data_IF_255070916245
#
_entry.id   IF_255070916245
#
_cell.length_a   1.000
_cell.length_b   1.000
_cell.length_c   1.000
_cell.angle_alpha   90.00
_cell.angle_beta   90.00
_cell.angle_gamma   90.00
#
_symmetry.space_group_name_H-M   'P 1'
#
loop_
_entity.id
_entity.type
_entity.pdbx_description
1 polymer ?
#
# COMPACT_ATOMS: atom_id res chain seq x y z
N UNK A 1 5.40 -31.39 19.08
CA UNK A 1 5.43 -30.81 18.64
C UNK A 1 6.73 -30.05 18.48
N UNK A 2 6.52 -29.15 19.90
CA UNK A 2 7.91 -28.17 19.26
C UNK A 2 9.09 -29.27 20.09
N UNK A 3 8.99 -30.23 21.04
CA UNK A 3 10.36 -30.61 21.83
C UNK A 3 10.88 -31.45 20.37
N UNK A 4 9.92 -32.01 20.11
CA UNK A 4 10.34 -33.71 19.23
C UNK A 4 11.30 -32.71 18.05
N UNK A 5 10.34 -31.59 17.29
CA UNK A 5 11.18 -31.33 16.04
C UNK A 5 12.02 -30.26 16.56
N UNK A 6 12.36 -30.08 17.83
CA UNK A 6 13.83 -28.89 18.42
C UNK A 6 13.01 -27.31 17.53
N UNK A 7 11.87 -27.02 17.41
CA UNK A 7 11.29 -25.72 17.09
C UNK A 7 12.15 -24.64 18.15
N UNK A 8 12.74 -23.55 17.71
CA UNK A 8 13.50 -22.82 19.00
C UNK A 8 12.80 -21.70 18.31
N UNK A 9 12.57 -20.64 18.83
CA UNK A 9 13.12 -19.22 18.82
C UNK A 9 14.28 -18.55 18.50
N UNK A 10 14.25 -17.65 17.58
CA UNK A 10 15.62 -17.00 16.75
C UNK A 10 15.91 -16.08 18.16
N UNK A 11 17.27 -16.27 18.54
CA UNK A 11 18.31 -15.44 19.68
C UNK A 11 18.09 -14.06 19.45
N UNK A 12 17.75 -13.49 18.70
CA UNK A 12 18.28 -12.07 18.11
C UNK A 12 18.16 -11.17 19.50
N UNK A 13 19.30 -10.18 19.59
CA UNK A 13 19.18 -9.55 21.27
C UNK A 13 17.73 -8.47 20.78
N UNK A 14 17.03 -8.76 22.03
CA UNK A 14 15.63 -8.11 22.02
C UNK A 14 14.43 -8.58 21.25
N UNK A 15 13.29 -8.78 22.17
CA UNK A 15 12.01 -9.07 21.51
C UNK A 15 12.02 -8.58 20.13
N UNK A 16 12.09 -8.80 18.78
CA UNK A 16 11.70 -8.21 17.58
C UNK A 16 11.71 -9.56 16.47
N UNK A 17 9.94 -9.54 16.27
CA UNK A 17 8.93 -9.96 15.18
C UNK A 17 9.42 -11.95 15.30
N UNK A 18 10.56 -12.09 16.19
CA UNK A 18 10.91 -13.61 16.84
C UNK A 18 9.30 -14.71 16.71
N UNK A 19 8.12 -13.81 17.02
CA UNK A 19 7.11 -14.64 16.13
C UNK A 19 6.96 -15.48 14.82
N UNK A 20 7.54 -14.71 14.11
CA UNK A 20 7.59 -14.90 12.86
C UNK A 20 8.09 -16.56 12.66
N UNK A 21 9.34 -16.95 13.10
CA UNK A 21 9.85 -17.44 12.98
C UNK A 21 9.55 -19.00 13.72
N UNK A 22 8.91 -18.60 15.36
CA UNK A 22 8.43 -19.72 15.94
C UNK A 22 7.24 -20.00 15.21
N UNK A 23 6.31 -19.16 14.48
CA UNK A 23 5.17 -19.46 14.07
C UNK A 23 5.23 -20.68 12.41
N UNK A 24 6.11 -20.04 11.58
CA UNK A 24 6.49 -20.87 10.36
C UNK A 24 7.05 -22.42 10.96
N UNK A 25 8.13 -22.18 12.12
CA UNK A 25 8.67 -23.36 12.27
C UNK A 25 7.20 -24.45 12.49
N UNK A 26 6.20 -23.92 13.49
CA UNK A 26 5.30 -24.56 13.70
C UNK A 26 4.23 -25.09 12.68
N UNK A 27 3.69 -23.94 11.71
CA UNK A 27 3.00 -24.67 10.91
C UNK A 27 3.91 -25.66 9.70
N UNK A 28 5.04 -25.12 9.47
CA UNK A 28 5.65 -26.47 8.70
C UNK A 28 6.06 -27.73 9.08
N UNK A 29 6.22 -28.04 10.45
CA UNK A 29 6.11 -29.19 11.03
C UNK A 29 4.53 -29.64 11.64
N UNK A 30 3.75 -29.06 11.61
CA UNK A 30 2.24 -29.10 12.38
C UNK A 30 1.88 -30.49 11.49
N UNK A 31 1.17 -31.85 11.81
CA UNK A 31 0.77 -33.00 11.22
C UNK A 31 -0.82 -32.48 11.32
N UNK A 32 -1.30 -31.49 11.74
CA UNK A 32 -2.93 -31.39 12.01
C UNK A 32 -2.76 -30.02 12.57
N UNK A 33 -4.30 -29.12 12.10
CA UNK A 33 -4.41 -27.27 12.73
C UNK A 33 -5.75 -27.85 12.72
N UNK A 34 -6.45 -27.29 13.61
CA UNK A 34 -7.41 -26.97 14.77
C UNK A 34 -7.84 -25.87 14.69
N UNK A 35 -8.79 -25.32 13.91
CA UNK A 35 -9.69 -24.01 14.72
C UNK A 35 -10.79 -24.15 15.37
N UNK A 36 -10.68 -23.09 16.28
CA UNK A 36 -11.76 -23.43 17.26
C UNK A 36 -12.51 -22.32 16.90
N UNK A 37 -13.66 -21.71 16.59
CA UNK A 37 -14.44 -20.62 16.53
C UNK A 37 -15.50 -20.32 17.50
N UNK A 38 -14.61 -20.58 18.93
CA UNK A 38 -15.40 -20.01 19.87
C UNK A 38 -14.56 -18.51 20.78
N UNK A 39 -15.35 -17.49 21.39
CA UNK A 39 -14.50 -16.62 21.89
C UNK A 39 -14.13 -17.09 23.45
N UNK A 40 -12.76 -16.71 23.18
CA UNK A 40 -11.78 -17.00 24.60
C UNK A 40 -11.21 -15.90 24.80
N UNK A 41 -11.23 -15.30 26.49
CA UNK A 41 -10.84 -14.50 27.63
C UNK A 41 -9.42 -14.22 26.93
N UNK A 42 -8.89 -13.43 25.53
CA UNK A 42 -7.59 -13.05 25.30
C UNK A 42 -8.00 -11.68 25.08
N UNK A 43 -7.02 -11.47 26.71
CA UNK A 43 -6.88 -9.67 26.14
C UNK A 43 -5.76 -9.55 25.88
N UNK A 44 -5.21 -8.89 25.19
CA UNK A 44 -4.14 -8.58 24.14
C UNK A 44 -4.04 -7.26 24.65
N UNK A 45 -2.87 -6.53 25.73
CA UNK A 45 -2.78 -4.99 25.77
C UNK A 45 -1.48 -4.70 24.43
N UNK A 46 -1.47 -3.48 23.84
CA UNK A 46 -0.22 -3.21 23.26
C UNK A 46 0.88 -2.86 24.17
N UNK A 47 2.17 -3.05 24.01
CA UNK A 47 2.82 -2.64 24.29
C UNK A 47 3.61 -1.04 23.47
N UNK A 48 3.44 -0.18 24.21
CA UNK A 48 4.13 1.12 23.36
C UNK A 48 5.99 0.98 23.13
N UNK A 49 6.69 0.38 23.86
CA UNK A 49 7.97 -0.04 23.20
C UNK A 49 8.08 -1.41 22.40
N UNK A 50 7.09 -1.70 21.70
CA UNK A 50 7.04 -2.91 20.78
C UNK A 50 7.94 -2.13 19.77
N UNK A 51 8.54 -3.31 19.17
CA UNK A 51 9.53 -3.45 17.64
C UNK A 51 8.87 -2.88 16.96
N UNK A 52 7.43 -3.75 16.75
CA UNK A 52 6.34 -2.94 15.60
C UNK A 52 5.94 -1.48 15.57
N UNK A 53 5.96 -0.39 16.96
CA UNK A 53 6.43 1.10 16.64
C UNK A 53 7.54 1.67 16.51
N UNK A 54 9.03 1.12 17.13
CA UNK A 54 10.20 0.82 16.56
C UNK A 54 10.68 1.82 15.55
N UNK A 55 10.23 2.40 14.60
CA UNK A 55 11.28 3.37 13.67
C UNK A 55 12.72 2.94 13.00
N UNK A 56 13.55 2.85 14.32
CA UNK A 56 14.97 2.36 14.02
C UNK A 56 15.29 0.69 14.22
N UNK A 57 14.55 0.05 14.66
CA UNK A 57 14.38 -1.72 14.41
C UNK A 57 14.48 -1.52 12.83
N UNK A 58 15.13 -1.73 12.24
CA UNK A 58 15.27 -1.47 10.50
C UNK A 58 15.36 -2.73 10.12
N UNK A 59 16.70 -3.66 10.16
CA UNK A 59 16.76 -4.56 9.34
C UNK A 59 16.32 -6.24 10.67
N UNK A 60 15.74 -5.85 11.56
CA UNK A 60 15.30 -7.13 12.60
C UNK A 60 13.85 -8.23 11.45
N UNK A 61 13.22 -7.58 11.03
CA UNK A 61 12.65 -8.24 9.94
C UNK A 61 13.55 -9.37 8.98
N UNK A 62 14.55 -8.39 8.51
CA UNK A 62 15.29 -9.26 7.70
C UNK A 62 16.31 -10.16 8.22
N UNK A 63 16.73 -10.34 9.48
CA UNK A 63 17.05 -11.15 10.32
C UNK A 63 16.40 -12.14 10.16
N UNK A 64 14.97 -12.02 10.38
CA UNK A 64 14.14 -12.63 11.24
C UNK A 64 13.67 -13.89 10.21
N UNK A 65 13.57 -13.81 9.06
CA UNK A 65 13.65 -14.29 7.88
C UNK A 65 14.66 -14.97 7.53
N UNK A 66 15.92 -14.42 7.28
CA UNK A 66 17.34 -15.16 7.12
C UNK A 66 17.27 -16.29 8.64
N UNK A 67 16.66 -16.67 9.52
CA UNK A 67 16.77 -17.45 10.16
C UNK A 67 15.58 -18.51 9.67
N UNK A 68 14.41 -17.96 9.58
CA UNK A 68 13.13 -19.06 9.09
C UNK A 68 13.89 -19.71 7.52
N UNK A 69 14.28 -18.90 6.81
CA UNK A 69 15.30 -19.83 5.20
C UNK A 69 16.36 -20.60 5.77
N UNK A 70 17.41 -20.62 6.64
CA UNK A 70 17.92 -21.31 6.97
C UNK A 70 17.58 -22.89 7.40
N UNK A 71 16.17 -22.52 8.35
CA UNK A 71 15.42 -23.51 8.50
C UNK A 71 15.20 -24.10 7.33
N UNK A 72 14.20 -23.59 6.32
CA UNK A 72 14.18 -24.49 5.48
C UNK A 72 15.02 -25.16 4.17
N UNK A 73 16.53 -24.67 4.42
CA UNK A 73 17.57 -25.14 4.33
C UNK A 73 18.17 -26.58 4.55
N UNK A 74 17.38 -26.79 6.21
CA UNK A 74 17.63 -28.25 6.97
C UNK A 74 16.67 -29.05 6.65
N UNK A 75 15.44 -28.66 6.10
CA UNK A 75 14.32 -29.22 5.83
C UNK A 75 13.72 -29.18 4.09
N UNK A 76 14.85 -29.88 3.39
CA UNK A 76 14.63 -30.37 1.75
C UNK A 76 13.25 -30.99 1.15
N UNK A 77 12.48 -31.32 2.43
CA UNK A 77 11.04 -31.89 2.15
C UNK A 77 10.40 -31.04 1.88
N UNK A 78 10.24 -30.05 2.85
CA UNK A 78 9.74 -28.39 3.07
C UNK A 78 9.83 -27.56 1.77
N UNK A 79 11.57 -27.65 1.72
CA UNK A 79 12.06 -26.23 1.14
C UNK A 79 11.10 -25.78 -0.33
N UNK A 80 10.90 -26.74 -1.00
CA UNK A 80 10.22 -26.64 -2.31
C UNK A 80 8.70 -25.79 -2.27
N UNK A 81 8.03 -26.26 -1.31
CA UNK A 81 6.80 -25.60 -1.25
C UNK A 81 6.35 -24.75 -0.43
N UNK A 82 7.86 -24.65 0.52
CA UNK A 82 7.45 -23.73 1.54
C UNK A 82 8.25 -22.15 1.48
N UNK A 83 9.43 -22.52 0.32
CA UNK A 83 10.17 -21.51 0.30
C UNK A 83 9.71 -20.22 -0.50
N UNK A 84 8.81 -20.25 -1.73
CA UNK A 84 7.51 -19.55 -1.51
C UNK A 84 6.40 -18.66 -1.03
N UNK A 85 6.60 -19.49 0.03
CA UNK A 85 5.20 -18.65 1.35
C UNK A 85 6.30 -17.87 2.06
N UNK A 86 7.64 -18.39 2.34
CA UNK A 86 8.40 -18.00 3.07
C UNK A 86 9.08 -16.06 2.45
N UNK A 87 9.00 -16.39 0.89
CA UNK A 87 9.15 -15.16 0.35
C UNK A 87 7.80 -14.05 0.58
N UNK A 88 6.99 -14.71 0.12
CA UNK A 88 5.69 -13.69 0.29
C UNK A 88 5.26 -13.15 1.66
N UNK A 89 5.35 -13.85 2.71
CA UNK A 89 5.38 -13.43 3.81
C UNK A 89 6.52 -12.18 4.05
N UNK A 90 7.87 -12.77 4.22
CA UNK A 90 9.24 -11.98 3.93
C UNK A 90 9.00 -10.07 3.34
N UNK A 91 8.15 -10.46 2.15
CA UNK A 91 7.79 -9.18 1.50
C UNK A 91 6.80 -8.23 1.97
N UNK A 92 5.76 -9.08 2.15
CA UNK A 92 4.55 -8.22 3.51
C UNK A 92 5.54 -7.35 4.96
N UNK A 93 6.17 -8.18 5.11
CA UNK A 93 7.07 -7.79 6.56
C UNK A 93 7.83 -6.67 6.13
N UNK A 94 8.40 -6.87 4.97
CA UNK A 94 9.38 -5.55 4.20
C UNK A 94 8.23 -4.45 3.72
N UNK A 95 7.50 -4.78 3.65
CA UNK A 95 6.56 -3.44 2.86
C UNK A 95 6.13 -3.15 4.03
N UNK A 96 5.12 -3.46 5.27
CA UNK A 96 4.80 -3.01 6.26
C UNK A 96 6.40 -2.13 7.03
N UNK A 97 7.93 -2.40 7.40
CA UNK A 97 8.53 -2.00 7.69
C UNK A 97 8.87 -0.56 7.16
N UNK A 98 9.10 -0.83 5.60
CA UNK A 98 9.41 0.68 4.74
C UNK A 98 8.16 1.14 5.23
N UNK A 99 6.67 1.37 5.33
CA UNK A 99 5.76 1.85 5.85
C UNK A 99 6.07 2.95 7.18
N UNK A 100 6.67 2.42 7.96
CA UNK A 100 6.81 2.46 9.46
C UNK A 100 8.22 3.17 9.91
N UNK A 101 9.34 2.47 9.14
CA UNK A 101 10.58 2.96 9.19
C UNK A 101 10.87 4.55 8.73
N UNK A 102 11.61 5.21 9.94
CA UNK A 102 12.18 6.78 9.29
C UNK A 102 12.40 6.84 8.32
N UNK A 103 12.24 7.87 6.93
CA UNK A 103 12.33 7.98 6.02
C UNK A 103 14.07 8.29 5.94
N UNK A 104 14.90 8.72 6.83
CA UNK A 104 16.54 8.50 6.65
C UNK A 104 17.28 7.34 6.32
N UNK A 105 16.05 6.11 7.15
CA UNK A 105 16.45 4.44 6.63
C UNK A 105 15.85 3.97 5.63
N UNK A 106 14.74 4.57 4.68
CA UNK A 106 14.06 3.83 3.35
C UNK A 106 14.67 3.43 2.65
N UNK A 107 15.72 4.37 2.00
CA UNK A 107 16.59 3.83 1.00
C UNK A 107 17.56 2.91 1.51
N UNK A 108 18.22 2.78 2.38
CA UNK A 108 18.87 1.90 2.83
C UNK A 108 18.40 0.41 3.05
N UNK A 109 17.32 0.15 3.41
CA UNK A 109 16.64 -0.90 3.70
C UNK A 109 15.43 -1.26 2.44
N UNK A 110 15.70 -0.08 1.35
CA UNK A 110 15.25 -0.83 -0.02
C UNK A 110 16.55 -1.45 -0.90
N UNK A 111 17.73 -0.51 -0.45
CA UNK A 111 19.00 -1.39 -0.76
C UNK A 111 19.02 -3.10 -0.73
N UNK A 112 18.82 -3.23 0.78
CA UNK A 112 19.05 -4.49 1.78
C UNK A 112 17.50 -5.46 0.77
N UNK A 113 16.51 -4.68 1.02
CA UNK A 113 15.24 -5.47 0.08
C UNK A 113 15.52 -6.29 -1.19
N UNK A 114 16.56 -5.58 -2.60
CA UNK A 114 16.72 -5.58 -3.62
C UNK A 114 17.57 -6.90 -3.84
N UNK A 115 18.66 -6.91 -2.76
CA UNK A 115 19.52 -7.68 -2.42
C UNK A 115 18.78 -8.66 -2.09
N UNK A 116 18.43 -9.27 -1.57
CA UNK A 116 17.20 -10.35 -0.77
C UNK A 116 16.57 -11.00 -1.80
N UNK A 117 15.62 -9.81 -2.48
CA UNK A 117 14.24 -10.13 -3.51
C UNK A 117 15.47 -10.99 -5.06
N UNK A 118 16.53 -10.07 -5.08
CA UNK A 118 17.29 -10.54 -5.78
C UNK A 118 17.45 -12.11 -6.07
N UNK A 119 18.19 -12.16 -4.51
CA UNK A 119 18.81 -14.38 -4.53
C UNK A 119 17.30 -14.52 -4.31
N UNK A 120 16.00 -14.97 -3.82
CA UNK A 120 14.79 -15.25 -3.78
C UNK A 120 14.35 -14.99 -5.51
N UNK A 121 14.39 -14.04 -6.06
CA UNK A 121 14.18 -14.51 -7.43
C UNK A 121 14.99 -15.69 -8.64
N UNK A 122 16.92 -15.26 -7.75
CA UNK A 122 17.28 -16.45 -8.78
C UNK A 122 17.36 -17.75 -8.06
N UNK A 123 17.03 -17.94 -6.78
CA UNK A 123 16.73 -19.37 -6.87
C UNK A 123 15.29 -19.64 -6.84
N UNK A 124 14.78 -19.17 -7.08
CA UNK A 124 13.16 -19.72 -8.29
C UNK A 124 12.27 -19.58 -7.19
N UNK A 125 12.20 -18.60 -5.97
CA UNK A 125 10.98 -18.60 -4.66
C UNK A 125 10.48 -17.91 -5.12
N UNK A 126 9.85 -17.13 -5.99
CA UNK A 126 8.63 -15.85 -6.28
C UNK A 126 7.68 -16.95 -7.04
N UNK A 127 6.54 -16.82 -6.59
CA UNK A 127 5.46 -17.81 -7.08
C UNK A 127 4.64 -16.61 -8.04
N UNK A 128 4.16 -16.45 -8.76
CA UNK A 128 3.32 -15.11 -9.44
C UNK A 128 2.12 -14.90 -9.63
N UNK A 129 1.42 -16.53 -8.77
CA UNK A 129 0.33 -16.45 -8.59
C UNK A 129 0.01 -16.32 -6.74
N UNK A 130 1.19 -16.21 -6.76
CA UNK A 130 0.75 -15.97 -4.89
C UNK A 130 0.77 -14.34 -4.59
N UNK A 131 2.27 -13.86 -5.34
CA UNK A 131 2.45 -12.28 -5.17
C UNK A 131 0.98 -11.46 -5.79
N UNK A 132 0.96 -12.08 -7.28
CA UNK A 132 -0.14 -11.37 -7.96
C UNK A 132 0.38 -10.62 -8.64
N UNK A 133 0.26 -9.58 -9.84
CA UNK A 133 0.47 -8.76 -10.54
C UNK A 133 0.98 -7.77 -9.84
N UNK A 134 0.47 -6.88 -8.76
CA UNK A 134 0.74 -5.92 -8.58
C UNK A 134 2.29 -5.72 -7.51
N UNK A 135 2.31 -6.75 -7.23
CA UNK A 135 3.51 -7.21 -6.15
C UNK A 135 4.39 -7.55 -6.27
N UNK A 136 4.60 -8.52 -7.85
CA UNK A 136 5.51 -8.87 -8.68
C UNK A 136 5.50 -7.42 -9.96
N UNK A 137 5.20 -6.58 -9.62
CA UNK A 137 5.52 -5.17 -10.41
C UNK A 137 6.11 -4.32 -9.51
N UNK A 138 5.71 -4.30 -7.78
CA UNK A 138 6.64 -3.70 -7.24
C UNK A 138 8.26 -4.10 -7.06
N UNK A 139 7.51 -5.54 -6.66
CA UNK A 139 9.22 -6.47 -6.43
C UNK A 139 10.26 -5.97 -7.41
N UNK A 140 9.54 -6.24 -8.92
CA UNK A 140 10.52 -6.08 -10.38
C UNK A 140 11.26 -4.87 -10.19
N UNK A 141 10.32 -3.96 -9.69
CA UNK A 141 11.02 -2.37 -9.90
C UNK A 141 12.33 -1.81 -9.00
N UNK A 142 11.88 -2.53 -7.72
CA UNK A 142 12.55 -2.70 -6.27
C UNK A 142 13.99 -3.66 -6.90
N UNK A 143 14.02 -4.45 -7.06
CA UNK A 143 14.83 -5.24 -7.77
C UNK A 143 15.64 -4.65 -8.83
N UNK A 144 15.05 -4.41 -9.96
CA UNK A 144 15.71 -3.31 -11.13
C UNK A 144 16.84 -2.42 -10.69
N UNK A 145 16.15 -1.61 -9.99
CA UNK A 145 16.58 -0.02 -9.16
C UNK A 145 15.89 0.65 -8.32
N UNK A 146 16.64 0.32 -7.09
CA UNK A 146 15.93 0.39 -5.61
C UNK A 146 16.02 2.16 -5.48
N UNK A 147 16.99 2.95 -5.90
CA UNK A 147 17.36 4.09 -5.79
C UNK A 147 16.40 4.81 -6.93
N UNK A 148 16.05 4.11 -7.86
CA UNK A 148 15.00 5.34 -8.87
C UNK A 148 13.73 4.48 -8.51
N UNK A 149 13.54 3.57 -7.99
CA UNK A 149 11.65 3.54 -7.29
C UNK A 149 12.10 4.06 -5.71
N UNK A 150 12.94 4.29 -5.12
CA UNK A 150 12.94 5.36 -4.12
C UNK A 150 12.23 6.86 -4.50
N UNK A 151 12.51 7.37 -5.01
CA UNK A 151 12.36 8.50 -5.77
C UNK A 151 11.00 8.53 -6.60
N UNK A 152 10.68 7.55 -7.70
CA UNK A 152 9.62 7.60 -8.54
C UNK A 152 8.32 7.39 -7.50
N UNK A 153 8.08 6.60 -6.88
CA UNK A 153 7.10 5.84 -5.65
C UNK A 153 6.62 6.89 -4.73
N UNK A 154 7.44 8.33 -5.33
CA UNK A 154 7.05 9.14 -3.97
C UNK A 154 5.64 9.93 -4.65
N UNK A 155 4.71 10.75 -4.06
CA UNK A 155 3.94 11.53 -4.83
C UNK A 155 2.24 10.54 -5.05
N UNK A 156 1.97 9.92 -4.87
CA UNK A 156 0.64 9.27 -4.75
C UNK A 156 -0.17 10.29 -4.27
N UNK A 157 -0.04 10.84 -3.02
CA UNK A 157 -0.79 12.41 -2.54
C UNK A 157 -1.10 13.23 -4.08
N UNK A 158 -0.10 13.52 -4.16
CA UNK A 158 -0.04 14.57 -5.45
C UNK A 158 -0.81 13.92 -6.39
N UNK A 159 -0.41 12.98 -7.11
CA UNK A 159 -1.37 11.99 -8.16
C UNK A 159 -3.28 11.86 -8.03
N UNK A 160 -3.34 11.65 -6.50
CA UNK A 160 -4.87 11.87 -6.11
C UNK A 160 -5.34 12.90 -6.25
N UNK A 161 -4.53 13.94 -5.56
CA UNK A 161 -4.85 15.37 -6.03
C UNK A 161 -4.96 15.88 -7.57
N UNK A 162 -4.03 15.48 -8.52
CA UNK A 162 -4.31 15.88 -9.49
C UNK A 162 -5.40 15.11 -10.07
N UNK A 163 -6.13 13.75 -10.06
CA UNK A 163 -6.98 13.31 -10.48
C UNK A 163 -8.46 14.35 -11.05
N UNK A 164 -9.08 14.21 -12.01
CA UNK A 164 -10.37 15.47 -12.30
C UNK A 164 -11.23 15.30 -11.09
N UNK A 165 -11.76 14.29 -10.22
CA UNK A 165 -12.42 14.22 -9.44
C UNK A 165 -12.10 15.26 -8.29
N UNK A 166 -10.61 15.22 -7.49
CA UNK A 166 -10.35 15.96 -6.68
C UNK A 166 -10.09 17.60 -7.57
N UNK A 167 -9.83 17.40 -8.08
CA UNK A 167 -9.80 18.97 -9.06
C UNK A 167 -11.28 19.27 -8.96
N UNK A 168 -11.63 18.83 -9.65
CA UNK A 168 -13.61 19.34 -9.69
C UNK A 168 -14.25 19.83 -8.42
N UNK A 169 -13.86 19.15 -7.07
CA UNK A 169 -14.61 19.04 -5.43
C UNK A 169 -13.65 19.94 -5.19
N UNK A 170 -12.43 20.49 -5.27
CA UNK A 170 -11.45 21.18 -4.71
C UNK A 170 -12.36 22.76 -5.06
N UNK A 171 -12.29 23.00 -6.54
CA UNK A 171 -12.95 24.57 -6.83
C UNK A 171 -14.14 24.54 -5.91
N UNK A 172 -15.25 23.71 -5.73
CA UNK A 172 -16.64 23.48 -5.26
C UNK A 172 -16.11 24.53 -3.67
N UNK A 173 -15.71 23.22 -3.23
CA UNK A 173 -15.26 23.45 -1.69
C UNK A 173 -14.88 25.12 -1.41
N UNK A 174 -13.67 25.75 -2.63
CA UNK A 174 -13.32 27.22 -2.31
C UNK A 174 -14.20 28.07 -2.84
N UNK A 175 -14.85 27.72 -3.79
CA UNK A 175 -15.89 28.85 -4.36
C UNK A 175 -17.00 29.38 -3.10
N UNK A 176 -16.42 29.83 -2.37
CA UNK A 176 -17.20 31.33 -0.88
C UNK A 176 -18.39 32.04 -1.58
N UNK A 177 -17.70 32.75 -2.48
CA UNK A 177 -18.03 33.80 -3.07
C UNK A 177 -19.32 33.52 -4.09
N UNK A 178 -20.14 34.66 -3.94
CA UNK A 178 -21.23 34.62 -5.28
C UNK A 178 -20.79 34.48 -6.79
N UNK A 179 -19.59 35.50 -6.92
CA UNK A 179 -18.74 35.72 -7.84
C UNK A 179 -17.74 34.61 -8.20
N UNK A 180 -17.80 33.60 -7.44
CA UNK A 180 -17.06 32.33 -7.52
C UNK A 180 -17.88 31.41 -8.26
N UNK A 181 -19.17 31.43 -7.41
CA UNK A 181 -20.23 30.14 -7.90
C UNK A 181 -20.93 30.59 -9.38
N UNK A 182 -20.87 31.83 -9.61
CA UNK A 182 -21.36 32.01 -10.90
C UNK A 182 -20.48 31.54 -12.32
N UNK A 183 -18.79 31.66 -11.43
CA UNK A 183 -17.69 31.17 -13.02
C UNK A 183 -17.59 29.92 -12.66
N UNK A 184 -17.84 28.82 -11.49
CA UNK A 184 -17.79 27.87 -11.45
C UNK A 184 -18.03 26.80 -12.53
N UNK A 185 -19.32 26.91 -13.35
CA UNK A 185 -19.45 25.75 -14.66
C UNK A 185 -18.13 26.45 -15.86
N UNK A 186 -18.00 27.16 -15.99
CA UNK A 186 -16.68 27.67 -16.79
C UNK A 186 -16.06 26.93 -16.21
N UNK A 187 -15.93 27.40 -14.88
CA UNK A 187 -14.26 26.82 -14.57
C UNK A 187 -13.83 25.22 -14.15
N UNK A 188 -15.29 24.34 -14.31
CA UNK A 188 -15.43 22.98 -14.01
C UNK A 188 -14.91 22.40 -16.10
N UNK A 189 -15.61 23.22 -16.73
CA UNK A 189 -16.00 22.73 -18.00
C UNK A 189 -14.18 22.92 -18.44
N UNK A 190 -13.41 23.93 -17.94
CA UNK A 190 -11.99 24.46 -18.38
C UNK A 190 -10.98 23.02 -17.51
N UNK A 191 -11.24 22.60 -16.33
CA UNK A 191 -10.66 21.50 -15.70
C UNK A 191 -10.96 20.15 -16.51
N UNK A 192 -12.27 20.29 -17.02
CA UNK A 192 -11.99 18.74 -17.52
C UNK A 192 -11.41 18.96 -18.79
N UNK A 193 -11.23 19.96 -19.77
CA UNK A 193 -10.60 20.14 -21.13
C UNK A 193 -9.61 19.97 -20.39
N UNK A 194 -8.87 20.66 -20.15
CA UNK A 194 -7.23 21.05 -19.25
C UNK A 194 -7.02 19.04 -19.15
N UNK A 195 -7.64 18.68 -18.11
CA UNK A 195 -7.34 17.36 -17.86
C UNK A 195 -7.30 16.23 -18.96
N UNK A 196 -8.04 16.45 -19.83
CA UNK A 196 -8.79 15.29 -21.03
C UNK A 196 -7.13 15.65 -21.96
N UNK A 197 -6.77 16.85 -22.19
CA UNK A 197 -5.45 17.14 -22.75
C UNK A 197 -4.40 16.35 -22.56
N UNK A 198 -4.08 16.79 -20.55
CA UNK A 198 -3.04 16.17 -19.99
C UNK A 198 -2.81 14.32 -20.09
N UNK A 199 -3.89 13.98 -20.37
CA UNK A 199 -4.48 12.68 -20.35
C UNK A 199 -3.97 12.12 -21.99
N UNK A 200 -4.33 12.62 -23.23
CA UNK A 200 -4.45 12.66 -24.64
C UNK A 200 -2.37 12.69 -24.06
N UNK A 201 -1.86 13.64 -23.83
CA UNK A 201 -0.83 14.14 -23.91
C UNK A 201 0.60 12.70 -23.28
N UNK A 202 0.01 12.42 -22.18
CA UNK A 202 0.73 11.06 -21.46
C UNK A 202 0.55 10.39 -22.22
N UNK A 203 -1.08 9.90 -22.51
CA UNK A 203 -0.91 8.62 -23.52
C UNK A 203 0.03 8.36 -24.29
N UNK A 204 0.36 9.84 -25.64
CA UNK A 204 1.24 9.67 -26.18
C UNK A 204 2.41 9.57 -25.92
N UNK A 205 2.54 9.88 -24.70
CA UNK A 205 4.50 10.00 -24.31
C UNK A 205 4.58 8.36 -24.02
N UNK A 206 3.70 7.64 -23.29
CA UNK A 206 3.74 6.28 -22.75
C UNK A 206 3.80 5.31 -24.13
N UNK A 207 3.01 5.74 -25.45
CA UNK A 207 3.50 5.29 -26.48
C UNK A 207 4.61 5.24 -26.81
N UNK A 208 5.20 6.15 -27.06
CA UNK A 208 6.72 6.79 -27.70
C UNK A 208 7.92 6.05 -26.60
N UNK A 209 7.08 6.13 -25.12
CA UNK A 209 8.24 5.80 -23.90
C UNK A 209 7.49 5.51 -22.84
N UNK A 210 7.10 3.66 -23.03
CA UNK A 210 6.37 2.92 -22.13
C UNK A 210 7.22 2.92 -21.30
N UNK A 211 8.59 3.09 -21.07
CA UNK A 211 9.30 3.31 -19.55
C UNK A 211 8.66 4.45 -18.59
N UNK A 212 8.11 5.30 -19.14
CA UNK A 212 7.38 6.29 -18.55
C UNK A 212 6.53 5.97 -17.79
N UNK A 213 5.78 5.23 -18.08
CA UNK A 213 4.19 4.74 -17.59
C UNK A 213 4.25 4.51 -15.65
N UNK A 214 3.64 5.38 -15.69
CA UNK A 214 3.41 5.72 -13.92
C UNK A 214 3.02 4.19 -13.84
N UNK A 215 3.37 4.21 -12.63
CA UNK A 215 3.22 2.50 -11.65
C UNK A 215 2.00 2.53 -11.45
N UNK A 216 1.31 1.40 -11.30
CA UNK A 216 -0.28 1.39 -10.24
C UNK A 216 -0.09 2.26 -8.75
N UNK A 217 -1.27 2.98 -8.53
CA UNK A 217 -1.14 3.62 -7.09
C UNK A 217 -0.25 3.55 -6.07
N UNK A 218 -0.98 1.99 -5.86
CA UNK A 218 -0.63 0.99 -4.97
C UNK A 218 0.67 0.60 -4.86
N UNK A 219 1.53 1.10 -5.60
CA UNK A 219 2.98 0.63 -5.58
C UNK A 219 3.78 1.82 -5.37
N UNK A 220 2.92 2.50 -4.38
CA UNK A 220 3.80 3.98 -4.09
C UNK A 220 4.36 4.05 -2.65
N UNK A 221 5.03 4.58 -2.55
CA UNK A 221 5.46 4.25 -0.78
C UNK A 221 4.49 5.35 -0.10
N UNK A 222 4.20 6.48 -0.75
CA UNK A 222 3.08 6.96 0.27
C UNK A 222 1.75 6.74 -0.14
N UNK A 223 1.03 5.52 -0.50
CA UNK A 223 0.15 5.14 -0.89
C UNK A 223 -0.88 5.20 0.16
N UNK A 224 -0.79 4.01 1.19
CA UNK A 224 -1.00 4.66 2.45
C UNK A 224 -1.25 5.77 3.25
N UNK A 225 -0.63 6.96 3.18
CA UNK A 225 -1.00 8.12 3.64
C UNK A 225 -1.53 8.90 2.68
N UNK A 226 -1.71 8.56 1.54
CA UNK A 226 -2.61 9.19 0.12
C UNK A 226 -4.07 8.85 0.25
N UNK A 227 -4.32 7.78 1.03
CA UNK A 227 -5.83 7.73 1.08
C UNK A 227 -6.69 8.25 1.99
N UNK A 228 -5.86 9.15 2.92
CA UNK A 228 -6.35 10.12 3.37
C UNK A 228 -7.34 10.90 2.18
N UNK A 229 -6.82 11.46 1.56
CA UNK A 229 -7.05 12.33 0.40
C UNK A 229 -8.51 12.04 -0.02
N UNK A 230 -9.01 10.18 -0.11
CA UNK A 230 -10.20 9.84 -0.48
C UNK A 230 -11.22 10.48 0.71
N UNK A 231 -10.81 10.83 2.21
CA UNK A 231 -11.71 11.32 3.04
C UNK A 231 -11.96 12.73 3.04
N UNK A 232 -10.99 13.22 2.26
CA UNK A 232 -11.06 14.90 2.13
C UNK A 232 -12.66 15.17 1.05
N UNK A 233 -13.05 16.54 1.88
CA UNK A 233 -14.55 16.86 0.96
C UNK A 233 -14.23 16.97 -0.19
N UNK A 234 -12.52 17.73 -0.80
CA UNK A 234 -12.97 18.33 -1.88
C UNK A 234 -12.80 16.63 -3.07
N UNK A 235 -12.42 15.50 -2.77
CA UNK A 235 -12.78 14.41 -3.14
C UNK A 235 -13.98 13.90 -3.26
N UNK A 236 -14.57 13.62 -1.93
CA UNK A 236 -16.15 13.78 -2.03
C UNK A 236 -17.18 14.61 -3.05
N UNK A 237 -17.12 15.62 -2.79
CA UNK A 237 -17.49 16.57 -3.89
C UNK A 237 -17.49 16.22 -5.23
N UNK A 238 -16.05 15.95 -5.79
CA UNK A 238 -15.64 15.54 -6.95
C UNK A 238 -16.14 14.64 -7.50
N UNK A 239 -16.38 13.39 -6.29
CA UNK A 239 -16.98 12.33 -6.68
C UNK A 239 -18.44 12.34 -6.89
N UNK A 240 -19.57 13.09 -6.59
CA UNK A 240 -20.75 13.42 -6.93
C UNK A 240 -20.81 14.36 -7.78
N UNK A 241 -19.93 15.28 -8.16
CA UNK A 241 -19.91 15.96 -9.58
C UNK A 241 -19.87 15.06 -11.21
N UNK A 242 -19.12 14.50 -10.57
CA UNK A 242 -18.41 13.17 -11.86
C UNK A 242 -19.90 11.91 -11.88
N UNK A 243 -20.55 11.84 -10.92
CA UNK A 243 -21.86 11.35 -10.91
C UNK A 243 -22.90 11.51 -11.70
N UNK A 244 -23.25 13.09 -11.21
CA UNK A 244 -24.28 13.42 -11.67
C UNK A 244 -24.04 14.04 -13.18
N UNK A 245 -22.62 14.24 -13.41
CA UNK A 245 -22.61 14.82 -14.76
C UNK A 245 -22.62 13.28 -15.74
N UNK A 246 -22.30 12.00 -15.06
CA UNK A 246 -22.77 11.11 -15.96
C UNK A 246 -23.96 10.61 -16.22
N UNK A 247 -25.07 10.70 -14.83
CA UNK A 247 -26.41 11.11 -14.91
C UNK A 247 -27.18 12.03 -15.95
N UNK A 248 -26.77 13.01 -15.95
CA UNK A 248 -27.46 14.28 -16.37
C UNK A 248 -28.67 13.98 -17.05
N UNK A 249 -28.71 13.27 -18.08
CA UNK A 249 -30.24 12.61 -18.65
C UNK A 249 -31.05 12.54 -17.52
N UNK A 250 -31.11 12.19 -16.28
CA UNK A 250 -31.93 11.49 -15.33
C UNK A 250 -31.69 12.87 -14.05
N UNK A 251 -31.86 14.26 -14.88
CA UNK A 251 -31.78 15.21 -13.84
C UNK A 251 -30.30 15.37 -12.64
N UNK A 252 -29.93 14.62 -12.76
CA UNK A 252 -29.01 14.68 -11.92
C UNK A 252 -27.45 15.52 -11.17
N UNK A 253 -27.94 16.71 -12.22
CA UNK A 253 -27.26 18.06 -12.41
C UNK A 253 -28.23 19.09 -11.26
N UNK A 254 -29.47 18.76 -11.49
CA UNK A 254 -29.85 19.97 -10.79
C UNK A 254 -30.70 19.77 -9.58
N UNK A 255 -30.64 18.15 -8.94
CA UNK A 255 -30.76 18.15 -7.63
C UNK A 255 -29.02 17.77 -6.75
N UNK A 256 -27.70 18.28 -7.69
CA UNK A 256 -26.48 18.08 -7.36
C UNK A 256 -26.37 18.89 -6.00
N UNK A 257 -26.74 20.79 -5.68
CA UNK A 257 -26.92 21.57 -5.40
C UNK A 257 -26.90 21.03 -4.13
N UNK A 258 -28.26 20.10 -3.59
CA UNK A 258 -28.76 19.91 -2.62
C UNK A 258 -27.98 18.24 -2.28
N UNK A 259 -27.51 17.75 -3.09
CA UNK A 259 -26.37 16.04 -2.83
C UNK A 259 -24.93 16.72 -1.82
N UNK A 260 -24.68 18.54 -2.16
CA UNK A 260 -23.65 18.87 -2.17
C UNK A 260 -23.56 18.79 -0.69
N UNK A 261 -24.42 19.69 -0.36
CA UNK A 261 -25.03 20.45 0.79
C UNK A 261 -25.59 19.20 1.75
N UNK A 262 -25.80 17.92 1.37
CA UNK A 262 -26.53 17.15 2.66
C UNK A 262 -24.99 16.49 2.71
N UNK A 263 -23.74 16.34 1.62
CA UNK A 263 -22.42 15.96 2.11
C UNK A 263 -21.92 16.58 2.81
N UNK A 264 -21.69 17.60 2.93
CA UNK A 264 -21.27 18.73 3.94
C UNK A 264 -22.08 18.37 5.36
N UNK A 265 -23.18 18.50 5.51
CA UNK A 265 -23.79 18.69 6.86
C UNK A 265 -23.13 17.08 7.06
N UNK A 266 -23.09 15.76 6.48
CA UNK A 266 -22.54 14.85 6.89
C UNK A 266 -21.10 14.92 7.39
N UNK A 267 -20.45 15.74 6.73
CA UNK A 267 -19.20 15.27 6.84
C UNK A 267 -18.60 16.31 8.14
N UNK A 268 -19.23 17.55 8.26
CA UNK A 268 -19.38 18.22 9.28
C UNK A 268 -19.35 17.30 10.84
N UNK A 269 -20.48 16.83 10.47
CA UNK A 269 -20.89 15.53 11.87
C UNK A 269 -20.20 14.68 12.31
N UNK A 270 -19.05 14.49 11.63
CA UNK A 270 -18.05 13.24 11.56
C UNK A 270 -16.61 13.83 12.45
N UNK A 271 -16.79 15.43 12.03
CA UNK A 271 -15.72 16.16 12.75
C UNK A 271 -15.91 16.72 14.20
N UNK A 272 -16.74 16.55 14.68
CA UNK A 272 -17.26 16.86 15.89
C UNK A 272 -17.53 15.23 16.64
#
# INVERSE_FOLDING_TARGET
>A
LLRTNQIKLNETPGASYQDNGLWFQIFALAKSIYFINEAFYMLRRDNPNSSVKSKEKVYCACEEYDFIRDFLKKHPDLEKTLAPICALHRFGNYMFTLERIDERYKLDFLKRFSQDFRKILKDKELDENLFGNINMQRINKIIENPVIYYYFSRGARARLQNQLVYRLGKVVVEAKSFNKIIKLPFLMLKICLEHNFEHKVYRSIVQFRPDLKLLPLECYLDYHEALVIKEHLSYKFGKLILLSFKGWYKGKIFILPFMLKKRYKEYKNKMI
#
